data_IF_388980476114
#
_entry.id   IF_388980476114
#
_cell.length_a   1.000
_cell.length_b   1.000
_cell.length_c   1.000
_cell.angle_alpha   90.00
_cell.angle_beta   90.00
_cell.angle_gamma   90.00
#
_symmetry.space_group_name_H-M   'P 1'
#
loop_
_entity.id
_entity.type
_entity.pdbx_description
1 polymer ?
#
# COMPACT_ATOMS: atom_id res chain seq x y z
N UNK A 1 9.49 -11.61 -4.65
CA UNK A 1 8.44 -11.97 -3.67
C UNK A 1 7.13 -10.88 -3.88
N UNK A 2 5.90 -11.38 -4.03
CA UNK A 2 4.51 -10.58 -4.61
C UNK A 2 4.09 -8.91 -3.58
N UNK A 3 4.60 -9.51 -2.11
CA UNK A 3 4.44 -8.49 -0.82
C UNK A 3 5.86 -7.22 -1.29
N UNK A 4 6.95 -7.56 -1.62
CA UNK A 4 7.80 -6.26 -2.19
C UNK A 4 7.52 -5.76 -2.93
N UNK A 5 6.98 -6.51 -4.47
CA UNK A 5 6.92 -5.74 -5.58
C UNK A 5 5.70 -5.06 -5.48
N UNK A 6 4.88 -5.15 -4.32
CA UNK A 6 3.62 -4.24 -3.39
C UNK A 6 4.25 -3.45 -2.83
N UNK A 7 4.77 -3.32 -2.54
CA UNK A 7 5.34 -2.03 -1.46
C UNK A 7 6.02 -1.17 -1.78
N UNK A 8 6.89 -1.54 -2.88
CA UNK A 8 7.79 -0.91 -4.32
C UNK A 8 7.04 -0.44 -4.88
N UNK A 9 6.07 -0.61 -5.66
CA UNK A 9 4.94 0.32 -6.11
C UNK A 9 3.73 0.95 -5.96
N UNK A 10 3.64 0.73 -4.69
CA UNK A 10 2.67 1.59 -3.62
C UNK A 10 3.43 2.77 -2.95
N UNK A 11 4.53 2.75 -2.78
CA UNK A 11 5.67 3.58 -2.27
C UNK A 11 6.20 4.60 -3.14
N UNK A 12 5.72 4.18 -4.47
CA UNK A 12 6.40 4.73 -6.10
C UNK A 12 4.80 5.46 -6.05
N UNK A 13 3.79 4.72 -6.11
CA UNK A 13 2.57 5.66 -6.70
C UNK A 13 2.18 7.21 -4.90
N UNK A 14 2.70 6.86 -3.93
CA UNK A 14 2.06 7.35 -2.96
C UNK A 14 3.42 8.80 -3.12
N UNK A 15 4.15 8.57 -3.69
CA UNK A 15 5.65 9.63 -3.90
C UNK A 15 5.03 10.19 -4.83
N UNK A 16 4.28 9.74 -5.89
CA UNK A 16 3.72 10.47 -7.02
C UNK A 16 2.86 11.42 -7.22
N UNK A 17 2.47 12.03 -8.16
CA UNK A 17 1.42 13.19 -8.59
C UNK A 17 0.03 12.18 -8.59
N UNK A 18 -0.88 12.32 -7.81
CA UNK A 18 -1.43 13.51 -6.75
C UNK A 18 -1.04 13.17 -5.95
N UNK A 19 -0.59 12.20 -5.19
CA UNK A 19 -0.21 11.73 -3.93
C UNK A 19 0.68 12.06 -3.29
N UNK A 20 1.60 13.03 -3.57
CA UNK A 20 2.98 13.72 -3.03
C UNK A 20 2.43 14.86 -2.60
N UNK A 21 1.08 15.21 -2.82
CA UNK A 21 0.81 16.94 -2.26
C UNK A 21 0.02 16.56 -0.88
N UNK A 22 -0.45 15.57 -0.69
CA UNK A 22 -0.80 15.56 0.54
C UNK A 22 -0.47 14.20 1.25
N UNK A 23 0.49 12.94 1.07
CA UNK A 23 1.17 12.45 1.37
C UNK A 23 2.51 12.69 2.14
N UNK A 24 2.80 12.79 3.14
CA UNK A 24 3.70 13.26 4.02
C UNK A 24 4.94 12.06 3.97
N UNK A 25 4.29 10.93 4.32
CA UNK A 25 5.02 9.63 5.01
C UNK A 25 4.39 8.58 4.52
N UNK A 26 4.71 7.03 4.22
CA UNK A 26 4.33 5.77 4.17
C UNK A 26 5.33 5.42 5.11
N UNK A 27 4.65 4.23 5.88
CA UNK A 27 5.24 3.17 6.93
C UNK A 27 4.87 1.83 6.75
N UNK A 28 5.44 1.15 5.98
CA UNK A 28 5.31 -0.52 5.90
C UNK A 28 5.23 -1.34 6.93
N UNK A 29 4.26 -2.21 7.28
CA UNK A 29 4.66 -2.66 8.67
C UNK A 29 4.27 -4.79 8.21
N UNK A 30 4.90 -5.28 9.36
CA UNK A 30 3.99 -6.45 9.49
C UNK A 30 4.40 -7.67 8.83
N UNK A 31 4.13 -8.69 8.42
CA UNK A 31 4.60 -9.60 7.56
C UNK A 31 5.37 -9.81 6.09
N UNK A 32 4.86 -8.86 5.70
CA UNK A 32 5.06 -8.09 4.38
C UNK A 32 6.82 -7.48 4.18
N UNK A 33 6.94 -7.09 5.37
CA UNK A 33 8.42 -6.50 5.65
C UNK A 33 9.36 -7.24 5.94
N UNK A 34 9.05 -8.15 6.55
CA UNK A 34 9.80 -9.27 7.43
C UNK A 34 10.01 -10.61 6.63
N UNK A 35 9.69 -10.33 5.53
CA UNK A 35 9.28 -11.57 4.94
C UNK A 35 8.75 -12.63 5.22
N UNK A 36 7.94 -12.71 5.54
CA UNK A 36 7.14 -13.75 6.33
C UNK A 36 5.86 -14.00 5.87
N UNK A 37 5.38 -13.21 4.71
CA UNK A 37 3.96 -12.49 4.33
C UNK A 37 3.62 -13.76 3.10
N UNK A 38 2.32 -14.75 3.45
CA UNK A 38 1.53 -15.70 2.77
C UNK A 38 0.56 -14.82 1.91
N UNK A 39 0.29 -15.14 0.70
CA UNK A 39 -0.78 -14.63 -0.14
C UNK A 39 -1.95 -15.48 0.24
N UNK A 40 -3.05 -14.80 0.22
CA UNK A 40 -4.64 -15.16 0.87
C UNK A 40 -4.58 -14.95 2.21
N UNK A 41 -3.43 -14.79 3.37
CA UNK A 41 -3.19 -15.07 4.65
C UNK A 41 -2.89 -13.98 5.07
N UNK A 42 -2.23 -12.73 4.84
CA UNK A 42 -1.05 -11.84 5.26
C UNK A 42 -1.35 -10.95 4.73
N UNK A 43 -1.87 -9.62 5.54
CA UNK A 43 -1.91 -8.24 5.06
C UNK A 43 -0.80 -7.81 4.72
N UNK A 44 -0.81 -6.67 3.78
CA UNK A 44 0.18 -5.54 3.45
C UNK A 44 -0.22 -4.52 4.17
N UNK A 45 0.56 -4.30 5.85
CA UNK A 45 -0.08 -3.38 6.67
C UNK A 45 1.05 -2.19 6.59
N UNK A 46 0.34 -0.67 6.19
CA UNK A 46 1.08 0.36 6.01
C UNK A 46 -0.05 1.00 6.87
N UNK A 47 0.96 2.34 6.79
CA UNK A 47 0.59 3.81 7.82
C UNK A 47 0.89 4.55 7.11
N UNK A 48 -0.24 5.87 6.85
CA UNK A 48 0.26 7.02 5.55
C UNK A 48 0.00 7.93 6.44
N UNK A 49 0.90 9.02 6.62
CA UNK A 49 0.50 10.24 7.25
C UNK A 49 -0.14 11.28 6.49
N UNK A 50 -0.46 11.92 6.31
CA UNK A 50 -1.12 12.69 5.51
C UNK A 50 -1.36 14.35 6.12
N UNK A 51 -0.95 14.86 5.01
CA UNK A 51 -0.64 16.83 5.30
C UNK A 51 -2.35 17.34 5.12
N UNK A 52 -3.18 16.64 4.70
CA UNK A 52 -4.89 16.71 4.34
C UNK A 52 -5.27 15.79 4.47
N UNK A 53 -6.89 15.98 5.19
CA UNK A 53 -7.50 15.18 5.66
C UNK A 53 -8.45 14.96 4.36
N UNK A 54 -9.79 13.83 4.37
CA UNK A 54 -10.32 13.96 2.81
C UNK A 54 -10.11 13.31 1.85
N UNK A 55 -8.83 12.59 1.82
CA UNK A 55 -8.43 12.20 0.75
C UNK A 55 -8.07 10.66 1.00
N UNK A 56 -7.92 10.18 1.97
CA UNK A 56 -7.83 8.54 2.79
C UNK A 56 -8.64 7.92 1.55
N UNK A 57 -9.81 8.03 0.79
CA UNK A 57 -10.37 6.97 -0.07
C UNK A 57 -9.37 6.78 -1.47
N UNK A 58 -8.44 7.98 -1.23
CA UNK A 58 -7.92 7.78 -2.67
C UNK A 58 -6.54 7.08 -2.59
N UNK A 59 -6.01 6.83 -1.57
CA UNK A 59 -5.27 5.90 -0.80
C UNK A 59 -5.29 4.43 -0.77
N UNK A 60 -7.14 4.24 -0.30
CA UNK A 60 -7.05 3.11 -0.40
C UNK A 60 -7.40 2.57 -1.41
N UNK A 61 -8.18 3.07 -2.58
CA UNK A 61 -8.83 2.85 -3.78
C UNK A 61 -7.21 2.54 -4.68
N UNK A 62 -6.16 3.58 -4.44
CA UNK A 62 -4.77 3.22 -4.98
C UNK A 62 -4.46 1.90 -4.61
N UNK A 63 -4.40 1.31 -3.27
CA UNK A 63 -3.96 0.09 -2.28
C UNK A 63 -4.55 -0.80 -2.96
N UNK A 64 -6.28 -0.86 -3.27
CA UNK A 64 -7.36 -2.06 -3.93
C UNK A 64 -6.87 -2.08 -5.07
N UNK A 65 -6.48 -1.08 -5.82
CA UNK A 65 -6.19 -1.54 -7.31
C UNK A 65 -4.77 -1.85 -7.58
N UNK A 66 -4.05 -1.73 -6.97
CA UNK A 66 -2.32 -2.45 -7.04
C UNK A 66 -2.74 -4.08 -6.41
N UNK A 67 -3.79 -4.35 -5.08
CA UNK A 67 -3.82 -5.85 -4.85
C UNK A 67 -4.11 -6.17 -5.85
N UNK A 68 -5.45 -6.15 -6.48
CA UNK A 68 -6.04 -6.33 -7.76
C UNK A 68 -5.21 -7.04 -8.88
N UNK A 69 -4.14 -5.96 -9.42
CA UNK A 69 -3.33 -6.44 -10.42
C UNK A 69 -2.26 -7.25 -10.21
N UNK A 70 -1.82 -7.83 -8.40
CA UNK A 70 -0.85 -8.21 -8.51
C UNK A 70 -1.58 -9.27 -7.42
N UNK A 71 -2.61 -9.48 -7.33
CA UNK A 71 -3.37 -10.87 -7.05
C UNK A 71 -2.70 -11.10 -5.66
N UNK A 72 -2.81 -10.61 -4.92
CA UNK A 72 -1.85 -10.68 -3.34
C UNK A 72 -2.76 -11.32 -2.74
N UNK A 73 -4.17 -11.32 -2.69
CA UNK A 73 -5.55 -12.38 -2.10
C UNK A 73 -5.84 -11.97 -0.79
N UNK A 74 -6.01 -10.35 -0.58
CA UNK A 74 -6.39 -9.55 0.79
C UNK A 74 -8.03 -9.46 0.76
N UNK A 75 -8.30 -9.16 -0.21
CA UNK A 75 -10.36 -9.15 -0.24
C UNK A 75 -10.77 -10.96 -1.11
N UNK A 76 -10.02 -11.63 -1.47
CA UNK A 76 -10.93 -13.36 -1.36
C UNK A 76 -11.15 -13.85 -0.15
#
# INVERSE_FOLDING_TARGET
MISKIFITKFAETLTSTPFKEYVDLAIFLGSAVNGRWVKGKSDIDVIVFLSKSGVEGKIYEAYLTLDKQLDTGLLD
#
